data_IF_441044744369
#
_entry.id   IF_441044744369
#
_cell.length_a   1.000
_cell.length_b   1.000
_cell.length_c   1.000
_cell.angle_alpha   90.00
_cell.angle_beta   90.00
_cell.angle_gamma   90.00
#
_symmetry.space_group_name_H-M   'P 1'
#
loop_
_entity.id
_entity.type
_entity.pdbx_description
1 polymer ?
#
# COMPACT_ATOMS: atom_id res chain seq x y z
N UNK A 1 -10.05 -10.67 2.47
CA UNK A 1 -9.67 -9.72 0.70
C UNK A 1 -9.03 -8.76 1.48
N UNK A 2 -9.38 -7.51 2.16
CA UNK A 2 -8.59 -6.37 2.51
C UNK A 2 -7.43 -6.98 2.85
N UNK A 3 -7.17 -7.47 3.94
CA UNK A 3 -6.06 -8.44 4.65
C UNK A 3 -4.46 -8.41 2.79
N UNK A 4 -4.82 -8.80 1.99
CA UNK A 4 -4.27 -8.89 0.82
C UNK A 4 -4.09 -7.59 0.44
N UNK A 5 -4.99 -6.53 0.86
CA UNK A 5 -4.49 -5.23 0.32
C UNK A 5 -3.75 -4.44 1.27
N UNK A 6 -3.95 -4.34 2.33
CA UNK A 6 -2.90 -4.40 3.25
C UNK A 6 -1.61 -5.03 2.93
N UNK A 7 -1.42 -6.12 3.11
CA UNK A 7 0.02 -6.97 2.20
C UNK A 7 0.71 -6.22 1.54
N UNK A 8 0.14 -6.39 0.46
CA UNK A 8 0.19 -5.96 -0.98
C UNK A 8 0.60 -4.44 -0.76
N UNK A 9 -0.36 -3.09 -0.16
CA UNK A 9 0.01 -1.82 -0.05
C UNK A 9 1.89 -1.57 0.96
N UNK A 10 1.40 -2.30 2.06
CA UNK A 10 2.74 -2.66 2.91
C UNK A 10 4.28 -3.01 1.83
N UNK A 11 4.34 -3.72 1.30
CA UNK A 11 5.50 -4.31 0.04
C UNK A 11 4.99 -3.27 -0.82
N UNK A 12 4.56 -2.92 -1.26
CA UNK A 12 4.72 -1.78 -2.26
C UNK A 12 5.26 -0.48 -1.86
N UNK A 13 4.91 0.12 -0.39
CA UNK A 13 5.01 1.42 -0.02
C UNK A 13 6.39 0.92 0.61
N UNK A 14 6.39 0.08 1.46
CA UNK A 14 7.90 0.20 2.42
C UNK A 14 9.25 0.09 1.30
N UNK A 15 8.52 -1.10 0.44
CA UNK A 15 9.94 -1.33 -0.32
C UNK A 15 10.15 -0.17 -1.36
N UNK A 16 9.37 0.37 -2.08
CA UNK A 16 9.63 1.84 -2.87
C UNK A 16 10.61 2.69 -1.92
N UNK A 17 10.39 2.78 -0.57
CA UNK A 17 10.64 3.53 0.29
C UNK A 17 12.64 3.52 0.05
N UNK A 18 12.69 1.79 0.71
CA UNK A 18 13.66 1.51 0.77
C UNK A 18 14.30 1.45 -0.16
N UNK A 19 14.08 1.41 -1.08
CA UNK A 19 14.46 1.81 -3.03
C UNK A 19 15.27 2.73 -3.12
N UNK A 20 14.60 3.62 -2.73
CA UNK A 20 14.82 5.61 -2.77
C UNK A 20 15.83 5.57 -2.09
N UNK A 21 15.78 5.13 -0.52
CA UNK A 21 17.14 4.88 0.26
C UNK A 21 18.30 4.81 0.50
N UNK A 22 18.15 3.38 -0.10
CA UNK A 22 19.13 2.44 -0.02
C UNK A 22 19.64 2.49 -1.25
N UNK A 23 18.75 2.37 -2.44
CA UNK A 23 19.89 2.29 -4.08
C UNK A 23 19.57 3.50 -4.43
N UNK A 24 19.01 4.50 -4.05
CA UNK A 24 19.04 6.28 -4.74
C UNK A 24 18.36 6.02 -6.03
N UNK A 25 17.13 4.52 -6.10
CA UNK A 25 16.77 4.85 -7.32
C UNK A 25 15.29 5.72 -7.19
N UNK A 26 15.44 6.87 -7.48
CA UNK A 26 14.37 7.88 -7.58
C UNK A 26 12.90 7.59 -7.79
N UNK A 27 12.91 6.89 -9.10
CA UNK A 27 11.71 6.53 -9.92
C UNK A 27 10.59 5.51 -9.03
N UNK A 28 11.30 5.11 -8.35
CA UNK A 28 10.70 4.32 -7.32
C UNK A 28 9.50 5.24 -6.48
N UNK A 29 10.02 6.71 -6.51
CA UNK A 29 9.47 7.24 -5.07
C UNK A 29 7.50 6.98 -6.41
N UNK A 30 7.63 6.76 -7.30
CA UNK A 30 6.37 7.54 -7.91
C UNK A 30 5.17 6.01 -7.72
N UNK A 31 6.07 4.94 -7.53
CA UNK A 31 5.51 3.21 -6.25
C UNK A 31 4.51 3.80 -5.20
N UNK A 32 5.34 4.66 -4.52
CA UNK A 32 4.98 4.75 -3.27
C UNK A 32 3.16 5.01 -3.52
N UNK A 33 2.64 6.12 -4.14
CA UNK A 33 1.37 6.42 -4.01
C UNK A 33 0.35 5.19 -4.81
N UNK A 34 0.84 3.84 -5.35
CA UNK A 34 0.51 2.72 -5.44
C UNK A 34 -0.44 2.07 -4.46
N UNK A 35 1.41 1.60 -3.91
CA UNK A 35 0.93 0.97 -2.41
C UNK A 35 -0.27 2.03 -1.29
N UNK A 36 0.01 3.23 -1.50
CA UNK A 36 -1.08 4.70 -0.27
C UNK A 36 -2.45 3.90 -1.21
N UNK A 37 -2.57 3.76 -2.02
CA UNK A 37 -4.03 3.64 -2.82
C UNK A 37 -4.59 2.25 -2.66
N UNK A 38 -3.49 0.97 -2.21
CA UNK A 38 -3.88 -0.38 -1.66
C UNK A 38 -4.34 -0.13 -0.61
N UNK A 39 -4.15 0.50 0.52
CA UNK A 39 -4.18 0.72 1.81
C UNK A 39 -5.40 1.49 1.77
N UNK A 40 -5.75 2.73 0.89
CA UNK A 40 -7.15 3.05 1.38
C UNK A 40 -8.03 2.10 0.51
N UNK A 41 -7.99 1.05 -0.39
CA UNK A 41 -9.06 0.18 -0.64
C UNK A 41 -9.28 -0.71 0.48
N UNK A 42 -8.25 -1.24 0.73
CA UNK A 42 -7.88 -2.66 2.44
C UNK A 42 -8.75 -1.67 3.02
N UNK A 43 -8.23 -0.53 3.71
CA UNK A 43 -9.59 0.67 4.61
C UNK A 43 -10.91 0.31 4.51
N UNK A 44 -11.21 0.78 3.00
CA UNK A 44 -12.75 0.71 2.48
C UNK A 44 -13.39 -0.30 2.36
N UNK A 45 -12.69 -1.55 2.05
CA UNK A 45 -13.36 -2.98 1.79
C UNK A 45 -13.56 -3.26 3.95
N UNK A 46 -12.81 -3.03 4.57
CA UNK A 46 -12.49 -3.55 5.75
C UNK A 46 -13.70 -2.45 6.50
N UNK A 47 -13.92 -1.94 6.23
CA UNK A 47 -14.88 -0.55 6.88
C UNK A 47 -16.32 -0.80 5.76
N UNK A 48 -16.46 -1.55 4.95
CA UNK A 48 -17.57 -1.39 4.59
C UNK A 48 -18.24 -3.00 5.40
N UNK A 49 -17.27 -3.95 4.95
CA UNK A 49 -17.51 -5.23 6.00
C UNK A 49 -17.80 -4.93 7.52
N UNK A 50 -17.38 -4.54 8.16
CA UNK A 50 -17.74 -3.61 9.56
C UNK A 50 -19.28 -3.86 9.46
N UNK A 51 -19.77 -2.23 8.59
CA UNK A 51 -20.77 -1.90 8.37
C UNK A 51 -22.15 -2.62 7.77
N UNK A 52 -21.90 -4.20 7.16
CA UNK A 52 -22.46 -4.62 6.71
C UNK A 52 -22.95 -6.23 7.88
N UNK A 53 -22.15 -5.99 8.87
CA UNK A 53 -21.54 -7.29 9.84
C UNK A 53 -22.25 -6.90 10.98
#
# INVERSE_FOLDING_TARGET
KAGWLFLGGTLLFSGSLYGVSLLGVRWLGAVTPIGGLLFIAGWGILGWRAWRG
#
